data_IF_286528708910
#
_entry.id   IF_286528708910
#
_cell.length_a   1.000
_cell.length_b   1.000
_cell.length_c   1.000
_cell.angle_alpha   90.00
_cell.angle_beta   90.00
_cell.angle_gamma   90.00
#
_symmetry.space_group_name_H-M   'P 1'
#
loop_
_entity.id
_entity.type
_entity.pdbx_description
1 polymer ?
#
# COMPACT_ATOMS: atom_id res chain seq x y z
N UNK A 1 -22.93 8.94 12.52
CA UNK A 1 -23.10 9.64 11.03
C UNK A 1 -24.52 10.20 10.79
N UNK A 2 -25.17 9.21 10.90
CA UNK A 2 -26.74 9.58 10.37
C UNK A 2 -27.55 10.27 11.82
N UNK A 3 -27.20 10.43 12.81
CA UNK A 3 -28.05 10.74 13.70
C UNK A 3 -27.55 12.82 13.96
N UNK A 4 -26.06 12.88 13.09
CA UNK A 4 -25.57 14.44 12.13
C UNK A 4 -26.37 14.60 11.05
N UNK A 5 -27.10 13.82 10.74
CA UNK A 5 -27.99 14.36 9.70
C UNK A 5 -27.19 14.08 8.24
N UNK A 6 -25.57 13.36 8.14
CA UNK A 6 -25.30 13.15 6.74
C UNK A 6 -26.44 12.01 6.34
N UNK A 7 -26.20 11.98 4.86
CA UNK A 7 -27.10 11.17 4.09
C UNK A 7 -25.81 10.38 3.15
N UNK A 8 -26.01 8.83 3.31
CA UNK A 8 -25.05 8.45 2.53
C UNK A 8 -26.05 8.23 0.84
N UNK A 9 -25.19 7.69 0.11
CA UNK A 9 -25.36 7.52 -1.19
C UNK A 9 -25.15 6.31 -1.87
N UNK A 10 -23.70 5.68 -1.44
CA UNK A 10 -23.64 4.70 -1.62
C UNK A 10 -23.59 3.72 -0.14
N UNK A 11 -23.15 2.10 -0.86
CA UNK A 11 -23.11 1.10 0.41
C UNK A 11 -21.51 0.63 0.56
N UNK A 12 -20.68 2.00 0.17
CA UNK A 12 -19.30 1.19 0.42
C UNK A 12 -18.79 1.88 1.78
N UNK A 13 -18.35 1.46 2.21
CA UNK A 13 -17.17 1.49 4.04
C UNK A 13 -16.52 3.00 3.41
N UNK A 14 -15.91 3.29 2.22
CA UNK A 14 -14.97 3.97 1.79
C UNK A 14 -15.94 5.67 2.08
N UNK A 15 -17.23 5.24 1.89
CA UNK A 15 -17.79 6.78 2.07
C UNK A 15 -17.87 6.92 3.40
N UNK A 16 -18.29 6.22 3.80
CA UNK A 16 -18.47 6.12 5.41
C UNK A 16 -16.71 6.94 5.84
N UNK A 17 -15.51 6.55 5.40
CA UNK A 17 -14.55 6.69 5.64
C UNK A 17 -14.54 8.56 5.44
N UNK A 18 -14.60 8.86 3.83
CA UNK A 18 -15.11 9.99 3.65
C UNK A 18 -15.38 11.24 4.39
N UNK A 19 -16.90 10.73 4.82
CA UNK A 19 -17.50 11.67 5.45
C UNK A 19 -17.26 11.84 6.77
N UNK A 20 -16.48 11.13 7.51
CA UNK A 20 -16.00 10.98 8.75
C UNK A 20 -14.50 12.16 9.25
N UNK A 21 -13.71 12.20 7.34
CA UNK A 21 -13.27 13.19 7.70
C UNK A 21 -13.19 14.10 7.66
N UNK A 22 -14.41 14.57 6.35
CA UNK A 22 -15.39 15.58 6.26
C UNK A 22 -15.62 16.26 7.36
N UNK A 23 -16.27 15.64 8.34
CA UNK A 23 -16.80 15.51 9.71
C UNK A 23 -15.70 16.52 10.06
N UNK A 24 -14.78 15.55 10.24
CA UNK A 24 -13.51 16.04 11.65
C UNK A 24 -12.39 17.35 10.45
N UNK A 25 -12.66 17.61 9.58
CA UNK A 25 -12.25 18.67 8.93
C UNK A 25 -13.12 19.85 9.28
N UNK A 26 -14.11 19.75 9.93
CA UNK A 26 -14.46 21.05 10.63
C UNK A 26 -13.24 21.66 11.91
N UNK A 27 -13.37 20.75 12.44
CA UNK A 27 -12.40 21.64 13.49
C UNK A 27 -10.84 21.05 13.53
N UNK A 28 -9.65 20.55 12.23
CA UNK A 28 -8.84 20.18 12.05
C UNK A 28 -8.29 19.93 10.98
N UNK A 29 -7.14 20.35 10.67
CA UNK A 29 -6.13 20.43 9.52
C UNK A 29 -6.20 19.14 9.07
N UNK A 30 -5.99 18.65 7.59
CA UNK A 30 -6.39 17.29 6.44
C UNK A 30 -5.39 16.30 7.74
N UNK A 31 -4.06 16.23 8.09
CA UNK A 31 -3.56 15.51 8.94
C UNK A 31 -4.37 14.80 10.21
N UNK A 32 -4.73 15.99 11.01
CA UNK A 32 -5.28 15.62 12.15
C UNK A 32 -6.24 15.16 12.18
N UNK A 33 -7.31 15.24 10.97
CA UNK A 33 -8.73 14.62 10.31
C UNK A 33 -8.61 13.49 10.01
N UNK A 34 -7.30 12.99 9.31
CA UNK A 34 -7.08 11.27 9.05
C UNK A 34 -7.16 10.74 10.42
N UNK A 35 -5.90 11.48 11.19
CA UNK A 35 -5.61 10.43 12.83
C UNK A 35 -6.90 9.97 13.21
N UNK A 36 -7.67 11.31 13.47
CA UNK A 36 -8.86 11.05 14.32
C UNK A 36 -10.56 10.05 13.43
N UNK A 37 -10.18 9.96 12.40
CA UNK A 37 -10.34 8.97 11.85
C UNK A 37 -10.21 7.78 11.76
N UNK A 38 -9.30 7.73 11.68
CA UNK A 38 -8.25 6.48 11.39
C UNK A 38 -8.41 5.75 12.75
N UNK A 39 -8.22 6.14 13.95
CA UNK A 39 -8.55 5.60 15.66
C UNK A 39 -10.10 5.19 15.43
N UNK A 40 -10.80 5.17 14.83
CA UNK A 40 -11.99 4.93 14.69
C UNK A 40 -12.47 3.51 13.89
N UNK A 41 -11.62 3.25 12.83
CA UNK A 41 -12.07 2.08 12.00
C UNK A 41 -11.43 1.03 12.45
N UNK A 42 -11.91 -0.04 11.92
CA UNK A 42 -11.56 -1.54 12.13
C UNK A 42 -11.75 -2.23 10.90
N UNK A 43 -10.24 -3.13 10.70
CA UNK A 43 -10.19 -4.10 9.83
C UNK A 43 -8.80 -3.62 9.29
N UNK A 44 -8.43 -4.33 7.40
CA UNK A 44 -7.82 -3.79 6.93
C UNK A 44 -7.90 -2.57 5.81
N UNK A 45 -7.15 -1.56 5.83
CA UNK A 45 -7.18 -0.89 4.62
C UNK A 45 -5.49 -0.66 4.17
N UNK A 46 -5.61 0.48 2.64
CA UNK A 46 -5.07 0.95 1.97
C UNK A 46 -5.68 2.33 1.44
N UNK A 47 -5.26 3.59 2.12
CA UNK A 47 -6.35 4.67 1.61
C UNK A 47 -5.15 5.36 1.12
N UNK A 48 -5.66 6.39 -0.12
CA UNK A 48 -4.76 7.15 -0.61
C UNK A 48 -6.51 8.47 -0.81
N UNK A 49 -5.86 9.85 -0.34
CA UNK A 49 -7.02 10.94 0.46
C UNK A 49 -6.66 12.23 -0.56
N UNK A 50 -7.32 12.16 -0.99
CA UNK A 50 -7.49 13.61 -1.42
C UNK A 50 -8.46 14.61 -1.00
N UNK A 51 -7.98 15.72 -1.32
CA UNK A 51 -9.06 17.10 -0.46
C UNK A 51 -9.09 18.19 -1.34
N UNK A 52 -10.17 18.73 -1.53
CA UNK A 52 -10.64 19.52 -2.63
C UNK A 52 -10.16 20.79 -2.20
N UNK A 53 -10.15 21.42 -0.97
CA UNK A 53 -9.57 22.55 -0.71
C UNK A 53 -7.67 22.47 -0.40
N UNK A 54 -7.52 20.90 -0.44
CA UNK A 54 -5.86 20.96 -0.12
C UNK A 54 -5.95 19.98 -1.22
N UNK A 55 -5.49 20.66 -2.53
CA UNK A 55 -4.89 20.12 -3.76
C UNK A 55 -3.21 20.16 -3.92
N UNK A 56 -2.35 20.26 -3.05
CA UNK A 56 -1.11 20.19 -3.08
C UNK A 56 -0.73 19.44 -2.36
N UNK A 57 -1.65 18.23 -1.45
CA UNK A 57 -1.61 17.10 -0.88
C UNK A 57 -1.86 16.02 -1.29
N UNK A 58 -1.55 14.50 -0.77
CA UNK A 58 -2.27 13.31 -0.93
C UNK A 58 -1.57 12.80 0.39
N UNK A 59 -3.09 12.16 1.32
CA UNK A 59 -2.42 11.19 2.63
C UNK A 59 -2.84 10.27 2.26
N UNK A 60 -1.73 9.37 2.45
CA UNK A 60 -2.12 8.00 2.45
C UNK A 60 -1.65 7.56 4.20
N UNK A 61 -2.68 6.31 3.80
CA UNK A 61 -3.05 5.63 5.19
C UNK A 61 -2.71 4.23 5.22
N UNK A 62 -2.11 3.62 5.61
CA UNK A 62 -1.91 2.05 5.64
C UNK A 62 -2.32 0.91 6.98
N UNK A 63 -2.98 0.31 6.90
CA UNK A 63 -3.40 -1.16 8.09
C UNK A 63 -3.44 -2.67 7.57
N UNK A 64 -2.92 -3.27 7.54
CA UNK A 64 -2.96 -4.61 7.20
C UNK A 64 -2.25 -4.46 5.19
N UNK A 65 -3.46 -3.98 4.59
CA UNK A 65 -3.04 -3.60 3.20
C UNK A 65 -1.70 -2.85 2.68
N UNK A 66 -0.96 -3.43 1.78
CA UNK A 66 0.23 -3.06 1.46
C UNK A 66 0.29 -1.34 0.65
N UNK A 67 0.96 -0.35 1.24
CA UNK A 67 1.12 0.82 0.61
C UNK A 67 2.43 1.10 0.33
N UNK A 68 3.07 1.84 -0.51
CA UNK A 68 4.37 2.51 -1.50
C UNK A 68 4.15 3.75 -1.91
N UNK A 69 5.21 4.26 -0.95
CA UNK A 69 5.47 5.71 -1.81
C UNK A 69 6.23 5.61 -2.88
N UNK A 70 6.36 6.20 -4.46
CA UNK A 70 7.31 6.46 -4.96
C UNK A 70 7.66 7.91 -5.16
N UNK A 71 9.28 8.04 -5.13
CA UNK A 71 9.81 9.34 -5.88
C UNK A 71 10.37 9.46 -6.85
N UNK A 72 9.96 10.95 -7.28
CA UNK A 72 10.82 11.19 -8.20
C UNK A 72 11.60 12.86 -8.44
N UNK A 73 11.82 13.61 -9.34
CA UNK A 73 12.36 14.62 -9.22
C UNK A 73 11.58 16.01 -9.12
N UNK A 74 10.68 15.77 -9.73
CA UNK A 74 8.99 16.69 -9.98
C UNK A 74 8.05 16.04 -9.24
N UNK A 75 7.69 14.87 -9.04
CA UNK A 75 6.40 14.43 -8.23
C UNK A 75 6.83 12.94 -8.09
N UNK A 76 5.97 13.31 -6.27
CA UNK A 76 5.69 12.26 -6.24
C UNK A 76 4.71 10.77 -5.86
N UNK A 77 4.61 9.44 -5.93
CA UNK A 77 3.76 8.81 -6.28
C UNK A 77 2.86 7.72 -4.88
N UNK A 78 2.05 7.50 -4.90
CA UNK A 78 1.28 6.49 -4.21
C UNK A 78 0.49 4.97 -5.03
N UNK A 79 1.33 3.98 -4.45
CA UNK A 79 0.31 2.92 -4.75
C UNK A 79 0.46 1.99 -4.01
N UNK A 80 0.02 0.32 -4.49
CA UNK A 80 -0.25 -0.20 -3.53
C UNK A 80 1.03 -0.81 -3.38
N UNK A 81 1.86 -0.62 -4.17
CA UNK A 81 3.25 -1.80 -4.10
C UNK A 81 4.48 -1.09 -5.23
N UNK A 82 5.69 -1.47 -5.00
CA UNK A 82 6.47 -1.86 -6.35
C UNK A 82 6.42 -1.83 -7.57
N UNK A 83 5.72 -2.80 -7.52
CA UNK A 83 5.35 -2.85 -9.00
C UNK A 83 4.35 -1.54 -9.93
N UNK A 84 3.16 -1.43 -9.35
CA UNK A 84 2.20 -0.52 -9.13
C UNK A 84 3.34 0.63 -9.83
N UNK A 85 4.47 1.26 -8.96
CA UNK A 85 4.61 2.26 -9.33
C UNK A 85 5.98 2.09 -10.27
N UNK A 86 6.65 1.50 -10.50
CA UNK A 86 7.79 0.87 -11.47
C UNK A 86 7.95 1.60 -12.64
N UNK A 87 6.92 1.87 -13.54
CA UNK A 87 6.76 2.71 -14.50
C UNK A 87 7.30 4.28 -14.02
N UNK A 88 6.84 4.31 -13.26
CA UNK A 88 7.08 5.82 -12.99
C UNK A 88 8.31 6.02 -11.96
N UNK A 89 9.29 5.05 -11.39
CA UNK A 89 10.30 5.12 -9.94
C UNK A 89 10.79 4.03 -9.80
N UNK A 90 11.95 3.90 -9.99
CA UNK A 90 12.86 3.18 -9.11
C UNK A 90 13.00 3.53 -7.47
N UNK A 91 12.51 4.62 -7.00
CA UNK A 91 12.77 5.10 -5.17
C UNK A 91 11.90 4.84 -4.69
N UNK A 92 11.83 3.78 -4.03
CA UNK A 92 10.25 3.56 -3.11
C UNK A 92 10.83 3.51 -1.64
N UNK A 93 9.39 4.07 -0.65
CA UNK A 93 9.64 3.29 0.53
C UNK A 93 8.28 3.38 0.71
N UNK A 94 8.01 1.39 1.58
CA UNK A 94 6.60 1.23 2.24
C UNK A 94 6.35 1.58 3.38
N UNK A 95 5.17 1.63 3.61
CA UNK A 95 4.33 1.88 5.05
C UNK A 95 4.69 1.40 5.60
N UNK A 96 4.89 1.39 7.28
CA UNK A 96 4.52 -0.25 7.65
C UNK A 96 3.09 0.41 8.42
N UNK A 97 2.31 -1.20 8.89
CA UNK A 97 1.30 -1.08 9.48
C UNK A 97 1.07 -0.02 10.39
N UNK A 98 0.11 0.61 10.47
CA UNK A 98 -0.68 1.78 10.71
C UNK A 98 -0.02 3.02 10.45
N UNK A 99 1.31 2.83 9.54
CA UNK A 99 1.68 4.79 9.75
C UNK A 99 0.86 5.30 8.57
N UNK A 100 0.89 6.62 8.25
CA UNK A 100 0.43 7.84 7.36
C UNK A 100 1.43 8.40 6.88
N UNK A 101 1.47 8.86 5.85
CA UNK A 101 1.98 9.66 4.86
C UNK A 101 1.64 11.14 4.61
N UNK A 102 2.26 12.27 4.27
CA UNK A 102 1.86 13.21 3.97
C UNK A 102 2.78 13.66 2.54
N UNK A 103 2.16 13.58 1.32
CA UNK A 103 2.92 13.62 -0.25
C UNK A 103 2.62 14.66 -0.81
N UNK A 104 3.54 15.83 -0.67
CA UNK A 104 3.75 17.11 -1.73
C UNK A 104 4.55 16.72 -3.32
N UNK A 105 4.54 17.88 -3.86
CA UNK A 105 4.54 17.19 -5.67
C UNK A 105 6.39 17.90 -4.80
N UNK A 106 7.12 17.89 -3.75
CA UNK A 106 8.42 18.28 -3.34
C UNK A 106 8.92 17.38 -2.63
N UNK A 107 8.06 17.23 -1.48
CA UNK A 107 8.07 16.33 0.24
C UNK A 107 7.61 15.66 0.21
N UNK A 108 7.53 14.29 0.96
CA UNK A 108 7.12 13.03 1.74
C UNK A 108 7.55 13.18 3.11
N UNK A 109 6.40 13.45 3.65
CA UNK A 109 6.72 12.48 5.76
C UNK A 109 5.59 11.49 5.77
N UNK A 110 6.45 10.90 6.56
CA UNK A 110 5.84 9.99 7.50
C UNK A 110 5.38 10.24 8.98
N UNK A 111 4.59 9.22 9.09
CA UNK A 111 3.87 9.37 11.00
C UNK A 111 3.51 8.08 10.83
N UNK A 112 4.41 7.47 12.31
CA UNK A 112 4.02 6.08 12.81
C UNK A 112 2.40 6.38 13.69
N UNK A 113 2.11 4.98 13.99
CA UNK A 113 0.79 4.86 14.55
C UNK A 113 0.65 5.35 15.88
N UNK A 114 1.41 5.90 16.49
CA UNK A 114 1.67 6.67 17.60
C UNK A 114 1.29 8.98 17.33
N UNK A 115 1.19 9.01 15.80
CA UNK A 115 1.59 10.19 15.21
C UNK A 115 2.97 10.86 15.19
N UNK A 116 3.51 10.21 15.39
CA UNK A 116 5.15 10.98 15.44
C UNK A 116 5.77 11.02 13.79
N UNK A 117 6.30 11.84 13.64
CA UNK A 117 7.30 11.95 12.57
C UNK A 117 8.24 11.43 12.43
N UNK A 118 8.46 9.88 11.50
CA UNK A 118 9.35 9.14 11.36
C UNK A 118 10.09 9.36 10.01
N UNK A 119 11.13 8.57 9.56
CA UNK A 119 12.27 8.79 8.49
C UNK A 119 11.81 7.13 7.94
N UNK A 120 11.46 6.87 7.02
CA UNK A 120 12.14 6.00 5.81
C UNK A 120 12.81 5.58 5.29
N UNK A 121 13.24 4.48 4.84
CA UNK A 121 14.47 4.00 4.04
C UNK A 121 13.85 4.02 2.74
N UNK A 122 14.52 4.96 1.79
CA UNK A 122 14.32 4.56 0.32
C UNK A 122 15.06 3.39 -0.24
N UNK A 123 14.48 2.72 -1.06
CA UNK A 123 14.64 1.30 -1.30
C UNK A 123 14.97 1.67 -3.17
N UNK A 124 16.24 1.35 -3.90
CA UNK A 124 16.19 1.33 -5.01
C UNK A 124 15.77 -0.03 -5.66
N UNK A 125 14.86 0.15 -6.78
CA UNK A 125 14.39 -1.06 -7.29
C UNK A 125 15.87 -1.06 -8.47
N UNK A 126 16.29 -2.46 -8.39
CA UNK A 126 16.84 -3.07 -9.81
C UNK A 126 16.14 -3.00 -10.98
N UNK A 127 16.90 -3.07 -12.09
CA UNK A 127 16.52 -3.02 -13.33
C UNK A 127 16.08 -4.43 -13.75
N UNK A 128 16.94 -5.58 -13.13
CA UNK A 128 16.47 -6.88 -13.40
C UNK A 128 15.19 -7.41 -12.65
N UNK A 129 14.47 -6.73 -12.35
CA UNK A 129 12.94 -7.01 -11.66
C UNK A 129 12.20 -6.87 -13.20
N UNK A 130 12.24 -7.82 -13.79
CA UNK A 130 11.34 -8.03 -15.07
C UNK A 130 10.31 -6.97 -14.92
N UNK A 131 9.75 -5.35 -15.81
CA UNK A 131 8.90 -5.10 -15.61
C UNK A 131 7.58 -6.15 -16.20
N UNK A 132 6.45 -5.94 -15.70
CA UNK A 132 5.27 -6.85 -15.43
C UNK A 132 5.03 -6.40 -17.32
N UNK A 133 5.41 -7.29 -18.25
CA UNK A 133 4.94 -7.39 -19.56
C UNK A 133 4.02 -8.01 -19.87
N UNK A 134 2.74 -7.48 -20.24
CA UNK A 134 1.88 -8.67 -20.51
C UNK A 134 2.43 -9.97 -21.45
N UNK A 135 2.95 -9.89 -22.12
CA UNK A 135 3.77 -10.23 -23.03
C UNK A 135 2.54 -10.53 -24.20
N UNK A 136 2.04 -12.07 -24.97
CA UNK A 136 0.98 -12.17 -25.48
C UNK A 136 -0.19 -12.39 -24.97
N UNK A 137 -0.61 -12.10 -23.97
CA UNK A 137 -1.78 -12.05 -22.99
C UNK A 137 -2.61 -10.69 -22.77
N UNK A 138 -3.95 -10.81 -23.27
CA UNK A 138 -4.78 -10.08 -23.41
C UNK A 138 -5.03 -8.62 -22.07
N UNK A 139 -4.78 -9.51 -20.65
CA UNK A 139 -4.41 -9.12 -19.83
C UNK A 139 -3.26 -9.53 -18.20
N UNK A 140 -3.35 -9.00 -17.56
CA UNK A 140 -2.03 -9.96 -16.45
C UNK A 140 -3.25 -11.07 -15.95
N UNK A 141 -3.80 -10.81 -15.85
CA UNK A 141 -4.82 -12.06 -14.87
C UNK A 141 -4.96 -12.90 -15.42
N UNK A 142 -4.82 -13.13 -16.65
CA UNK A 142 -4.44 -14.12 -18.03
C UNK A 142 -3.70 -14.55 -18.05
N UNK A 143 -2.38 -14.16 -18.25
CA UNK A 143 -0.90 -14.29 -17.53
C UNK A 143 -0.91 -14.87 -16.63
N UNK A 144 -1.08 -14.35 -15.55
CA UNK A 144 -1.09 -15.16 -14.53
C UNK A 144 -1.84 -16.19 -14.12
N UNK A 145 -2.46 -16.47 -14.58
CA UNK A 145 -3.68 -17.71 -14.78
C UNK A 145 -2.45 -18.96 -15.49
N UNK A 146 -2.23 -18.46 -16.82
CA UNK A 146 -1.48 -19.57 -17.69
C UNK A 146 0.26 -19.29 -17.17
N UNK A 147 0.71 -18.98 -15.74
CA UNK A 147 2.22 -18.84 -15.56
C UNK A 147 1.89 -19.61 -14.19
N UNK A 148 0.75 -20.29 -13.63
CA UNK A 148 0.38 -21.13 -12.42
C UNK A 148 1.55 -21.78 -12.37
N UNK A 149 1.28 -23.08 -13.44
CA UNK A 149 1.81 -24.46 -13.42
C UNK A 149 3.72 -24.27 -13.04
N UNK A 150 4.20 -22.71 -14.09
CA UNK A 150 5.89 -22.35 -13.88
C UNK A 150 5.99 -21.83 -12.25
N UNK A 151 5.22 -21.19 -12.02
CA UNK A 151 5.36 -20.54 -10.77
C UNK A 151 4.85 -21.73 -9.34
N UNK A 152 4.35 -22.64 -9.92
CA UNK A 152 4.11 -23.28 -8.45
C UNK A 152 5.07 -24.73 -9.01
N UNK A 153 5.48 -25.34 -9.74
CA UNK A 153 6.62 -25.83 -9.84
C UNK A 153 8.04 -25.25 -9.48
N UNK A 154 8.33 -23.97 -9.63
CA UNK A 154 9.32 -22.96 -8.76
C UNK A 154 9.40 -22.76 -7.07
N UNK A 155 7.81 -22.55 -6.92
CA UNK A 155 7.92 -22.80 -5.75
C UNK A 155 7.83 -23.96 -4.91
N UNK A 156 7.74 -25.12 -5.47
CA UNK A 156 8.00 -26.53 -4.97
C UNK A 156 9.29 -26.79 -5.05
N UNK A 157 9.82 -26.64 -6.01
CA UNK A 157 11.36 -26.54 -6.03
C UNK A 157 12.23 -25.77 -4.97
N UNK A 158 12.17 -24.69 -4.74
CA UNK A 158 12.55 -24.24 -3.48
C UNK A 158 12.25 -25.25 -2.47
N UNK A 159 11.64 -25.94 -1.49
CA UNK A 159 10.80 -26.60 -0.57
C UNK A 159 11.50 -27.62 -0.76
N UNK A 160 11.59 -28.84 -1.83
CA UNK A 160 11.63 -29.93 -1.96
C UNK A 160 12.87 -30.52 -2.54
N UNK A 161 14.14 -31.52 -1.88
CA UNK A 161 15.21 -31.59 -2.67
C UNK A 161 14.53 -32.92 -3.04
N UNK A 162 14.59 -32.75 -4.42
CA UNK A 162 14.39 -33.81 -5.65
C UNK A 162 15.35 -35.02 -5.61
N UNK A 163 16.76 -34.94 -5.14
CA UNK A 163 17.52 -35.75 -4.87
C UNK A 163 17.11 -36.88 -3.69
N UNK A 164 17.05 -35.55 -2.18
CA UNK A 164 16.28 -36.43 -1.23
C UNK A 164 15.50 -36.99 -0.86
N UNK A 165 14.31 -36.86 -1.87
CA UNK A 165 12.76 -36.70 -1.48
C UNK A 165 12.02 -36.47 -0.05
N UNK A 166 13.01 -34.96 -0.08
CA UNK A 166 12.66 -34.67 1.51
C UNK A 166 12.08 -33.02 1.40
N UNK A 167 11.53 -32.49 2.35
CA UNK A 167 11.37 -30.83 2.12
C UNK A 167 12.58 -30.44 3.18
N UNK A 168 12.51 -29.59 2.06
CA UNK A 168 13.49 -28.43 2.46
C UNK A 168 13.10 -27.20 3.27
N UNK A 169 13.52 -27.22 4.81
CA UNK A 169 12.63 -26.18 5.47
C UNK A 169 13.51 -25.27 5.77
N UNK A 170 15.08 -24.90 5.62
CA UNK A 170 15.98 -24.16 6.01
C UNK A 170 15.64 -22.79 6.56
N UNK A 171 14.85 -22.52 5.35
CA UNK A 171 14.01 -21.11 5.51
C UNK A 171 12.67 -20.69 6.77
N UNK A 172 12.11 -21.77 6.92
CA UNK A 172 11.22 -21.69 7.26
C UNK A 172 11.17 -21.14 8.73
N UNK A 173 10.12 -20.37 9.78
CA UNK A 173 10.44 -19.55 10.63
C UNK A 173 9.89 -20.10 11.55
N UNK A 174 9.56 -21.40 11.49
CA UNK A 174 9.14 -22.61 12.50
C UNK A 174 10.02 -23.61 13.21
N UNK A 175 11.02 -23.58 13.94
CA UNK A 175 11.58 -24.52 14.20
C UNK A 175 10.40 -26.11 14.46
N UNK A 176 11.09 -27.05 14.05
CA UNK A 176 10.52 -28.34 14.67
C UNK A 176 10.69 -28.48 16.04
N UNK A 177 9.70 -28.64 16.85
CA UNK A 177 10.21 -28.72 18.43
C UNK A 177 10.82 -30.49 18.29
#
# INVERSE_FOLDING_TARGET
>A
LENKGLKFKSQTDTEVITLLITEALKEYDPLNSVFKTLNRLKGSFALGILFKNFSDIIIGARRGSPLAVGYSKEENYLGSDSYALKSMTNKISYLDDGDVCVISKSEVTFYNASHSKINKKIHTLSEDENIADKGEYKNFMSKEIFEQPITVKTCINEYIDSLKKDINIYNFPIKPE
#
